data_IF_431699988434
#
_entry.id   IF_431699988434
#
_cell.length_a   1.000
_cell.length_b   1.000
_cell.length_c   1.000
_cell.angle_alpha   90.00
_cell.angle_beta   90.00
_cell.angle_gamma   90.00
#
_symmetry.space_group_name_H-M   'P 1'
#
loop_
_entity.id
_entity.type
_entity.pdbx_description
1 polymer ?
#
# COMPACT_ATOMS: atom_id res chain seq x y z
N UNK A 1 -21.07 49.01 13.59
CA UNK A 1 -20.10 48.20 14.49
C UNK A 1 -19.77 47.19 14.13
N UNK A 2 -18.73 46.48 13.44
CA UNK A 2 -18.63 45.28 12.85
C UNK A 2 -17.84 44.24 14.39
N UNK A 3 -18.67 43.37 14.32
CA UNK A 3 -17.32 42.48 15.32
C UNK A 3 -16.57 41.97 15.14
N UNK A 4 -15.43 41.76 15.53
CA UNK A 4 -13.99 41.59 15.67
C UNK A 4 -13.97 40.19 15.59
N UNK A 5 -13.41 39.24 14.37
CA UNK A 5 -13.15 37.55 14.33
C UNK A 5 -12.09 37.60 15.38
N UNK A 6 -11.61 37.68 16.37
CA UNK A 6 -10.70 37.14 16.90
C UNK A 6 -10.06 35.16 16.73
N UNK A 7 -10.28 35.04 15.71
CA UNK A 7 -9.06 33.80 15.45
C UNK A 7 -8.05 33.20 15.79
N UNK A 8 -8.03 32.57 17.43
CA UNK A 8 -7.00 32.40 18.11
C UNK A 8 -6.10 31.10 17.43
N UNK A 9 -5.61 31.35 16.66
CA UNK A 9 -4.47 30.37 16.10
C UNK A 9 -3.79 29.65 16.85
N UNK A 10 -4.20 28.48 17.85
CA UNK A 10 -3.66 27.81 18.57
C UNK A 10 -2.57 27.22 17.91
N UNK A 11 -1.03 27.50 18.17
CA UNK A 11 -0.16 27.09 17.68
C UNK A 11 -0.33 25.26 18.12
N UNK A 12 -0.25 24.13 16.71
CA UNK A 12 -0.47 22.93 17.43
C UNK A 12 0.45 22.48 17.09
N UNK A 13 1.42 22.24 18.56
CA UNK A 13 2.94 21.86 18.46
C UNK A 13 2.94 20.90 17.56
N UNK A 14 3.52 19.97 16.83
CA UNK A 14 2.75 18.93 16.23
C UNK A 14 3.29 17.92 16.85
N UNK A 15 2.85 16.78 17.16
CA UNK A 15 2.58 15.44 17.84
C UNK A 15 4.12 14.89 17.36
N UNK A 16 4.83 14.75 17.85
CA UNK A 16 6.26 13.99 17.82
C UNK A 16 5.67 12.92 17.57
N UNK A 17 4.86 11.87 16.16
CA UNK A 17 4.83 10.63 16.32
C UNK A 17 6.21 10.14 16.38
N UNK A 18 6.02 8.78 16.82
CA UNK A 18 6.49 7.02 17.00
C UNK A 18 7.78 6.90 16.23
N UNK A 19 7.98 7.90 15.44
CA UNK A 19 8.89 7.44 13.97
C UNK A 19 10.13 8.46 14.58
N UNK A 20 10.00 9.34 15.65
CA UNK A 20 11.18 10.32 16.34
C UNK A 20 11.90 9.38 17.13
N UNK A 21 11.18 8.91 17.87
CA UNK A 21 11.38 7.58 18.99
C UNK A 21 12.22 6.30 18.51
N UNK A 22 12.02 5.93 16.95
CA UNK A 22 12.40 5.18 16.59
C UNK A 22 13.87 5.16 16.52
N UNK A 23 14.08 6.43 16.18
CA UNK A 23 15.73 7.25 15.86
C UNK A 23 16.72 6.97 16.90
N UNK A 24 15.68 7.21 17.96
CA UNK A 24 16.88 7.35 19.42
C UNK A 24 17.09 5.97 19.92
N UNK A 25 16.22 5.41 19.73
CA UNK A 25 16.09 4.05 20.39
C UNK A 25 17.02 3.03 19.72
N UNK A 26 17.13 2.90 18.27
CA UNK A 26 18.27 2.29 17.74
C UNK A 26 19.83 3.59 18.05
N UNK A 27 20.33 2.49 18.36
CA UNK A 27 22.25 2.56 18.55
C UNK A 27 22.73 2.16 17.18
N UNK A 28 22.70 3.13 15.99
CA UNK A 28 22.96 2.41 14.48
C UNK A 28 24.33 3.06 15.24
N UNK A 29 25.32 2.04 14.39
CA UNK A 29 26.78 1.96 14.15
C UNK A 29 27.23 2.96 13.42
N UNK A 30 28.04 3.50 13.87
CA UNK A 30 29.25 4.57 12.56
C UNK A 30 28.70 4.31 11.12
N UNK A 31 28.52 3.18 10.53
CA UNK A 31 28.45 3.08 9.47
C UNK A 31 26.73 2.99 8.25
N UNK A 32 26.25 2.69 9.77
CA UNK A 32 24.51 2.95 9.29
C UNK A 32 24.16 4.58 9.33
N UNK A 33 25.09 5.12 10.07
CA UNK A 33 24.37 6.91 10.11
C UNK A 33 24.79 7.43 9.14
N UNK A 34 26.34 7.21 8.17
CA UNK A 34 26.74 7.75 6.83
C UNK A 34 25.92 7.21 6.21
N UNK A 35 25.33 6.01 6.02
CA UNK A 35 24.32 5.43 5.29
C UNK A 35 22.66 6.34 5.26
N UNK A 36 22.51 6.28 6.17
CA UNK A 36 21.30 7.26 6.57
C UNK A 36 22.02 8.40 5.98
N UNK A 37 22.54 9.22 6.73
CA UNK A 37 22.63 10.33 6.38
C UNK A 37 23.00 11.00 4.78
N UNK A 38 23.57 10.19 4.22
CA UNK A 38 23.76 9.75 2.64
C UNK A 38 22.36 9.86 1.70
N UNK A 39 21.40 8.96 1.80
CA UNK A 39 20.10 8.87 1.24
C UNK A 39 19.24 9.81 2.34
N UNK A 40 19.19 10.43 3.45
CA UNK A 40 18.81 11.89 3.75
C UNK A 40 18.96 13.11 3.09
N UNK A 41 20.23 13.38 2.47
CA UNK A 41 20.78 14.36 1.90
C UNK A 41 19.99 14.00 0.23
N UNK A 42 20.11 12.79 -0.18
CA UNK A 42 19.55 12.53 -1.64
C UNK A 42 18.29 12.87 -1.53
N UNK A 43 17.31 12.29 -0.90
CA UNK A 43 15.94 12.92 -0.77
C UNK A 43 15.55 14.29 -0.84
N UNK A 44 16.36 14.98 0.23
CA UNK A 44 16.04 16.35 0.42
C UNK A 44 16.81 16.72 -0.88
N UNK A 45 17.83 16.94 -1.66
CA UNK A 45 18.50 17.20 -2.94
C UNK A 45 17.00 16.88 -4.14
N UNK A 46 16.04 16.79 -3.66
CA UNK A 46 15.03 15.62 -4.58
C UNK A 46 13.54 16.71 -4.35
N UNK A 47 14.07 17.84 -3.74
CA UNK A 47 13.08 19.10 -2.92
C UNK A 47 12.02 18.68 -2.70
N UNK A 48 12.21 17.54 -1.67
CA UNK A 48 11.39 17.16 -0.31
C UNK A 48 11.63 17.56 0.66
N UNK A 49 10.55 17.72 1.36
CA UNK A 49 10.60 18.68 2.45
C UNK A 49 10.67 17.26 3.63
N UNK A 50 11.94 18.29 5.08
CA UNK A 50 12.58 17.00 5.45
C UNK A 50 11.87 16.73 6.38
N UNK A 51 10.45 16.52 7.09
CA UNK A 51 9.91 16.13 7.56
C UNK A 51 9.29 14.68 6.40
N UNK A 52 8.70 15.01 5.25
CA UNK A 52 8.28 14.22 4.34
C UNK A 52 9.78 12.90 3.55
N UNK A 53 11.26 13.67 4.00
CA UNK A 53 12.06 12.98 3.90
C UNK A 53 12.63 11.67 5.07
N UNK A 54 12.07 11.77 5.89
CA UNK A 54 11.65 10.94 7.30
C UNK A 54 10.32 10.32 7.21
N UNK A 55 9.22 10.60 6.70
CA UNK A 55 8.77 9.55 6.96
C UNK A 55 8.80 8.82 5.71
N UNK A 56 9.55 8.94 4.24
CA UNK A 56 9.61 8.22 3.42
C UNK A 56 11.09 7.17 3.44
N UNK A 57 11.97 7.85 4.69
CA UNK A 57 12.78 6.91 5.31
C UNK A 57 12.45 5.75 6.32
N UNK A 58 11.24 5.78 7.33
CA UNK A 58 10.90 5.29 7.98
C UNK A 58 9.86 4.73 7.96
N UNK A 59 9.07 4.86 6.96
CA UNK A 59 8.15 3.93 5.73
C UNK A 59 9.23 3.07 5.20
N UNK A 60 10.13 3.65 4.25
CA UNK A 60 11.07 1.94 3.95
C UNK A 60 11.71 0.74 5.37
N UNK A 61 11.92 1.35 5.84
CA UNK A 61 12.66 0.49 7.37
C UNK A 61 11.42 0.32 8.23
N UNK A 62 10.39 0.23 8.18
CA UNK A 62 9.53 -0.31 9.40
C UNK A 62 8.10 -0.99 9.32
N UNK A 63 7.57 -0.88 7.58
CA UNK A 63 6.17 -1.55 7.52
C UNK A 63 5.99 -1.90 5.73
N UNK A 64 5.39 -3.02 5.67
CA UNK A 64 5.19 -3.42 4.58
C UNK A 64 5.98 -4.05 3.21
N UNK A 65 6.57 -4.91 3.68
CA UNK A 65 7.51 -6.31 2.92
C UNK A 65 6.80 -7.43 2.12
N UNK A 66 5.32 -6.98 1.89
CA UNK A 66 4.69 -8.30 1.31
C UNK A 66 3.98 -7.80 0.22
N UNK A 67 3.99 -6.17 -0.52
CA UNK A 67 3.29 -6.25 -1.48
C UNK A 67 3.87 -4.93 -2.25
N UNK A 68 5.05 -4.64 -1.78
CA UNK A 68 5.45 -3.17 -2.60
C UNK A 68 7.36 -3.80 -2.42
N UNK A 69 7.57 -5.00 -2.98
CA UNK A 69 9.14 -4.71 -3.38
C UNK A 69 9.38 -4.46 -4.86
N UNK A 70 8.26 -3.71 -5.27
CA UNK A 70 8.26 -2.99 -7.13
C UNK A 70 8.61 -1.75 -6.90
N UNK A 71 9.50 -1.26 -7.68
CA UNK A 71 10.13 0.25 -7.66
C UNK A 71 8.84 1.02 -8.01
N UNK A 72 8.69 2.22 -7.03
CA UNK A 72 7.57 3.28 -7.52
C UNK A 72 7.30 3.88 -9.20
N UNK A 73 6.63 4.31 -9.99
CA UNK A 73 6.19 4.49 -10.81
C UNK A 73 6.88 5.50 -11.21
N UNK A 74 6.99 7.07 -10.52
CA UNK A 74 8.10 7.44 -10.84
C UNK A 74 9.54 7.74 -11.13
N UNK A 75 9.98 6.78 -9.96
CA UNK A 75 11.31 6.32 -9.67
C UNK A 75 11.83 5.58 -11.34
N UNK A 76 10.52 4.64 -11.62
CA UNK A 76 10.94 3.89 -13.05
C UNK A 76 10.59 5.21 -14.07
N UNK A 77 9.68 5.81 -14.38
CA UNK A 77 10.11 6.97 -15.31
C UNK A 77 11.25 7.85 -15.26
N UNK A 78 11.52 8.32 -13.97
CA UNK A 78 12.77 8.72 -13.43
C UNK A 78 14.26 8.11 -14.26
N UNK A 79 14.24 7.15 -14.48
CA UNK A 79 15.38 6.42 -14.14
C UNK A 79 15.40 6.04 -15.69
N UNK A 80 14.23 5.96 -16.48
CA UNK A 80 14.05 5.68 -18.26
C UNK A 80 14.44 6.88 -18.68
N UNK A 81 13.76 8.19 -17.90
CA UNK A 81 14.29 9.49 -18.49
C UNK A 81 15.86 9.81 -18.85
N UNK A 82 16.92 9.74 -17.52
CA UNK A 82 18.33 9.76 -17.12
C UNK A 82 18.91 8.84 -18.38
N UNK A 83 18.51 7.63 -18.30
CA UNK A 83 18.85 6.92 -19.54
C UNK A 83 19.11 7.40 -20.44
N UNK A 84 17.46 7.68 -21.38
CA UNK A 84 17.59 8.26 -23.17
C UNK A 84 18.33 9.94 -22.74
N UNK A 85 18.20 10.57 -21.82
CA UNK A 85 19.14 11.84 -21.61
C UNK A 85 20.45 12.02 -21.74
N UNK A 86 20.81 10.88 -20.78
CA UNK A 86 22.53 10.79 -21.32
C UNK A 86 23.18 9.20 -21.87
N UNK A 87 22.29 8.98 -22.33
CA UNK A 87 22.63 7.98 -23.74
C UNK A 87 23.01 6.41 -22.69
N UNK A 88 22.76 6.49 -21.44
CA UNK A 88 22.96 5.18 -21.08
C UNK A 88 23.13 4.03 -21.57
N UNK A 89 23.79 2.79 -21.37
CA UNK A 89 23.48 1.41 -22.01
C UNK A 89 22.64 0.88 -20.49
N UNK A 90 22.12 -0.04 -20.68
CA UNK A 90 21.45 -0.67 -19.75
C UNK A 90 21.61 -1.04 -18.30
N UNK A 91 23.27 -1.73 -18.87
CA UNK A 91 24.13 -1.84 -17.74
C UNK A 91 24.56 -1.06 -16.73
N UNK A 92 25.34 0.22 -17.23
CA UNK A 92 25.52 1.28 -16.73
C UNK A 92 24.51 1.90 -15.92
N UNK A 93 23.55 1.93 -16.52
CA UNK A 93 22.32 2.10 -15.56
C UNK A 93 21.56 1.66 -14.57
N UNK A 94 21.91 0.31 -14.39
CA UNK A 94 21.77 -0.02 -13.79
C UNK A 94 22.76 -0.34 -12.15
N UNK A 95 23.98 0.20 -12.82
CA UNK A 95 24.99 0.01 -11.43
C UNK A 95 24.66 1.79 -11.14
N UNK A 96 24.50 2.98 -11.97
CA UNK A 96 24.44 4.28 -11.15
C UNK A 96 23.58 4.07 -10.54
N UNK A 97 21.95 3.29 -10.91
CA UNK A 97 21.28 3.08 -9.79
C UNK A 97 20.97 1.89 -8.91
N UNK A 98 22.13 1.01 -8.51
CA UNK A 98 21.89 0.19 -7.42
C UNK A 98 20.99 -0.66 -7.83
N UNK A 99 20.57 -1.02 -9.70
CA UNK A 99 19.34 -1.74 -9.72
C UNK A 99 19.79 -3.00 -10.43
N UNK A 100 18.73 -4.16 -10.69
CA UNK A 100 19.47 -5.50 -11.46
C UNK A 100 19.12 -4.68 -12.86
N UNK A 101 19.72 -5.04 -13.86
CA UNK A 101 19.57 -4.90 -15.08
C UNK A 101 18.83 -5.39 -16.17
N UNK A 102 17.90 -6.38 -15.46
CA UNK A 102 16.91 -7.16 -15.93
C UNK A 102 16.07 -6.39 -15.46
N UNK A 103 15.69 -5.85 -14.16
CA UNK A 103 14.87 -4.71 -13.92
C UNK A 103 14.85 -3.68 -14.72
N UNK A 104 16.02 -2.71 -15.28
CA UNK A 104 15.45 -1.71 -16.34
C UNK A 104 15.65 -2.21 -17.65
N UNK A 105 15.52 -3.16 -17.88
CA UNK A 105 15.22 -4.09 -19.01
C UNK A 105 13.68 -4.54 -19.40
N UNK A 106 13.17 -4.73 -18.13
CA UNK A 106 11.73 -4.93 -17.69
C UNK A 106 10.90 -3.59 -18.09
N UNK A 107 11.48 -2.61 -17.29
CA UNK A 107 10.75 -1.38 -17.37
C UNK A 107 10.80 -0.76 -18.88
N UNK A 108 11.59 -0.88 -19.97
CA UNK A 108 12.02 -0.52 -20.87
C UNK A 108 10.43 -0.84 -22.07
N UNK A 109 10.19 -2.34 -21.47
CA UNK A 109 9.07 -3.51 -22.31
C UNK A 109 7.71 -2.93 -21.53
N UNK A 110 7.75 -2.14 -20.15
CA UNK A 110 6.79 -2.04 -19.68
C UNK A 110 6.88 -1.33 -18.36
N UNK A 111 6.25 -0.49 -18.20
CA UNK A 111 6.84 0.45 -16.71
C UNK A 111 5.85 0.31 -15.86
N UNK A 112 4.29 0.09 -16.37
CA UNK A 112 3.28 0.01 -15.16
C UNK A 112 3.73 -1.74 -14.51
N UNK A 113 3.15 -1.74 -13.22
CA UNK A 113 3.27 -3.18 -13.11
C UNK A 113 2.17 -3.92 -13.76
N UNK A 114 2.34 -5.19 -14.09
CA UNK A 114 0.83 -5.95 -14.16
C UNK A 114 -0.02 -6.24 -13.00
N UNK A 115 -1.20 -5.98 -12.99
CA UNK A 115 -2.10 -6.29 -12.48
C UNK A 115 -2.26 -7.85 -11.82
N UNK A 116 -2.09 -8.40 -10.53
CA UNK A 116 -2.04 -9.57 -10.39
C UNK A 116 -3.21 -9.73 -10.55
N UNK A 117 -3.34 -11.36 -11.37
CA UNK A 117 -4.68 -12.04 -12.19
C UNK A 117 -5.39 -12.52 -10.50
N UNK A 118 -6.62 -12.46 -10.83
CA UNK A 118 -7.82 -12.53 -9.60
C UNK A 118 -7.72 -14.20 -9.48
N UNK A 119 -7.87 -14.40 -8.19
CA UNK A 119 -7.71 -16.39 -7.89
C UNK A 119 -8.77 -16.60 -7.69
N UNK A 120 -9.39 -17.41 -8.75
CA UNK A 120 -10.91 -18.41 -8.85
C UNK A 120 -10.64 -18.73 -7.83
N UNK A 121 -11.67 -18.37 -6.69
CA UNK A 121 -12.23 -19.03 -5.82
C UNK A 121 -12.94 -20.34 -5.72
N UNK A 122 -13.31 -21.11 -4.70
CA UNK A 122 -14.33 -22.35 -4.70
C UNK A 122 -15.53 -22.30 -5.35
N UNK A 123 -15.93 -20.45 -4.36
CA UNK A 123 -17.27 -20.22 -4.55
C UNK A 123 -17.74 -19.32 -5.14
N UNK A 124 -18.51 -19.43 -6.43
CA UNK A 124 -18.50 -18.36 -7.22
C UNK A 124 -19.85 -17.56 -6.65
N UNK A 125 -19.49 -16.07 -6.61
CA UNK A 125 -19.84 -14.95 -5.95
C UNK A 125 -21.27 -14.88 -7.07
N UNK A 126 -21.38 -15.11 -8.04
CA UNK A 126 -22.67 -14.85 -8.47
C UNK A 126 -23.61 -15.76 -8.47
N UNK A 127 -22.96 -17.25 -8.27
CA UNK A 127 -24.18 -18.32 -7.96
C UNK A 127 -25.03 -17.77 -6.43
N UNK A 128 -23.47 -17.47 -5.32
CA UNK A 128 -23.69 -16.81 -4.12
C UNK A 128 -24.84 -15.81 -3.67
N UNK A 129 -24.80 -14.96 -4.91
CA UNK A 129 -25.84 -13.76 -4.47
C UNK A 129 -27.28 -14.32 -4.89
N UNK A 130 -27.19 -15.17 -6.29
CA UNK A 130 -28.51 -16.04 -6.60
C UNK A 130 -29.43 -17.08 -5.86
N UNK A 131 -28.46 -17.59 -4.92
CA UNK A 131 -29.02 -18.63 -3.49
C UNK A 131 -29.35 -17.66 -2.20
N UNK A 132 -28.52 -16.29 -1.97
CA UNK A 132 -29.24 -15.47 -1.14
C UNK A 132 -30.68 -14.99 -1.12
N UNK A 133 -31.21 -14.48 -2.76
CA UNK A 133 -32.42 -13.96 -2.98
C UNK A 133 -33.48 -15.11 -2.96
N UNK A 134 -32.65 -15.94 -3.52
CA UNK A 134 -33.47 -17.27 -3.42
C UNK A 134 -34.15 -17.84 -2.19
N UNK A 135 -33.09 -17.86 -1.64
CA UNK A 135 -33.72 -18.13 0.13
C UNK A 135 -33.31 -17.42 1.24
N UNK A 136 -34.06 -16.10 1.66
CA UNK A 136 -33.25 -15.15 2.15
C UNK A 136 -33.30 -15.67 3.67
N UNK A 137 -34.03 -17.01 4.07
CA UNK A 137 -34.35 -17.13 5.51
C UNK A 137 -32.95 -18.53 5.69
N UNK A 138 -32.13 -18.59 4.81
CA UNK A 138 -31.41 -19.84 4.67
C UNK A 138 -30.26 -19.63 5.75
N UNK A 139 -29.67 -20.43 6.34
CA UNK A 139 -28.78 -20.32 7.38
C UNK A 139 -27.34 -20.46 6.60
N UNK A 140 -26.35 -20.08 7.22
CA UNK A 140 -24.98 -20.28 6.51
C UNK A 140 -24.72 -21.82 6.51
N UNK A 141 -24.69 -22.38 7.21
CA UNK A 141 -24.49 -23.86 7.15
C UNK A 141 -25.59 -24.64 5.91
N UNK A 142 -26.70 -24.04 5.73
CA UNK A 142 -27.48 -24.49 4.56
C UNK A 142 -27.07 -24.52 3.39
N UNK A 143 -26.62 -22.92 3.25
CA UNK A 143 -25.89 -22.50 1.83
C UNK A 143 -24.88 -23.18 1.99
N UNK A 144 -23.47 -23.65 2.95
CA UNK A 144 -22.87 -24.25 2.53
C UNK A 144 -22.75 -25.73 2.39
N UNK A 145 -23.49 -26.36 2.53
CA UNK A 145 -24.42 -27.88 1.92
C UNK A 145 -24.32 -27.94 0.87
N UNK A 146 -25.63 -26.32 0.06
CA UNK A 146 -25.58 -26.53 -1.17
C UNK A 146 -24.39 -25.99 -2.29
N UNK A 147 -23.23 -25.36 -1.68
CA UNK A 147 -22.26 -24.62 -2.33
C UNK A 147 -20.81 -26.30 -1.66
N UNK A 148 -21.26 -27.22 -1.40
CA UNK A 148 -19.82 -28.44 -0.72
C UNK A 148 -19.29 -27.83 -0.25
N UNK A 149 -18.91 -25.96 0.40
CA UNK A 149 -18.27 -25.75 1.11
C UNK A 149 -18.26 -25.24 3.05
N UNK A 150 -17.34 -25.33 3.49
CA UNK A 150 -17.96 -25.06 4.98
C UNK A 150 -18.60 -23.65 5.40
N UNK A 151 -19.46 -23.82 6.37
CA UNK A 151 -19.35 -22.57 6.81
C UNK A 151 -19.03 -21.05 6.77
N UNK A 152 -17.70 -21.32 7.21
CA UNK A 152 -17.00 -20.23 7.55
C UNK A 152 -16.40 -19.89 6.06
N UNK A 153 -16.52 -20.06 5.18
CA UNK A 153 -16.16 -19.56 3.69
C UNK A 153 -17.81 -18.87 2.84
N UNK A 154 -18.63 -19.43 3.59
CA UNK A 154 -19.62 -18.85 3.18
C UNK A 154 -19.97 -17.29 3.97
N UNK A 155 -19.51 -17.15 5.07
CA UNK A 155 -19.16 -16.22 6.21
C UNK A 155 -18.32 -14.94 5.38
N UNK A 156 -17.23 -15.75 4.80
CA UNK A 156 -16.43 -15.11 4.57
C UNK A 156 -16.78 -14.60 2.92
N UNK A 157 -17.21 -15.15 2.07
CA UNK A 157 -18.32 -14.98 0.79
C UNK A 157 -19.22 -13.43 1.14
N UNK A 158 -19.95 -13.76 2.39
CA UNK A 158 -21.40 -12.58 2.34
C UNK A 158 -20.55 -11.32 2.83
N UNK A 159 -19.52 -11.44 3.59
CA UNK A 159 -19.18 -10.82 3.96
C UNK A 159 -17.94 -9.78 3.11
N UNK A 160 -17.58 -10.12 2.13
CA UNK A 160 -17.06 -9.89 1.11
C UNK A 160 -18.08 -9.01 -0.40
N UNK A 161 -19.44 -9.63 -0.62
CA UNK A 161 -20.38 -9.16 -1.01
C UNK A 161 -20.99 -7.51 -0.10
N UNK A 162 -20.90 -7.28 0.71
CA UNK A 162 -21.71 -6.70 1.78
C UNK A 162 -23.00 -7.17 1.90
N UNK A 163 -23.04 -8.16 2.47
CA UNK A 163 -24.51 -8.80 2.34
C UNK A 163 -24.56 -9.47 4.08
N UNK A 164 -25.49 -8.17 4.57
CA UNK A 164 -25.80 -8.26 5.76
C UNK A 164 -27.19 -8.42 6.47
N UNK A 165 -27.87 -9.73 6.39
CA UNK A 165 -28.90 -10.16 6.83
C UNK A 165 -29.62 -9.89 8.25
N UNK A 166 -30.33 -8.66 8.98
CA UNK A 166 -30.85 -8.32 10.19
C UNK A 166 -32.16 -8.66 9.71
N UNK A 167 -32.76 -9.77 10.79
CA UNK A 167 -34.20 -10.36 10.66
C UNK A 167 -35.49 -9.20 11.15
N UNK A 168 -35.95 -8.95 10.92
CA UNK A 168 -37.21 -8.27 11.36
C UNK A 168 -38.14 -9.24 11.65
N UNK A 169 -38.15 -9.51 13.14
CA UNK A 169 -39.46 -10.56 13.81
C UNK A 169 -40.69 -9.43 13.49
N UNK A 170 -41.52 -9.46 12.77
CA UNK A 170 -42.84 -9.38 12.74
C UNK A 170 -43.61 -9.96 14.32
N UNK A 171 -43.83 -8.92 15.33
CA UNK A 171 -44.49 -9.70 16.32
C UNK A 171 -46.29 -10.39 15.60
N UNK A 172 -46.12 -11.89 15.84
CA UNK A 172 -47.75 -12.43 15.81
C UNK A 172 -48.95 -11.47 16.99
#
# INVERSE_FOLDING_TARGET
>A
MLPSLTSTVVAVKPRIDATLRWIYQKTFSAKDRIAFYDMLAFLLDNNKSLQQAFIDIVKRLNFDYIINMSYSLDFRRKVLAIKKEKGLSIRETAKRFCIGSATVSRWIKQIEPEPAASRSRKIDKSALEKDVKQYPDAYQRERAIRFGVCQKAIWQALKKLSITYKKNIQPS
#
